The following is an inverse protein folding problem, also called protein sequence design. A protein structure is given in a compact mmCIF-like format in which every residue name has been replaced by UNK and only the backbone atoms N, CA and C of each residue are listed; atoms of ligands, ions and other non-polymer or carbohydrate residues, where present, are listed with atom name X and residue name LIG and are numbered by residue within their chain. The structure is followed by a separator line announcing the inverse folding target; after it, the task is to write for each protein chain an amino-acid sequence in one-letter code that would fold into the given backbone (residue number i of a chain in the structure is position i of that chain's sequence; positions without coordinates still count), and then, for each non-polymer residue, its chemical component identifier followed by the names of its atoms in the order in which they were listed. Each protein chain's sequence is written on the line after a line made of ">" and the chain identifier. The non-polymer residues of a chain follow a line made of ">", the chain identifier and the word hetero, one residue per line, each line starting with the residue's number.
data_IF_423129903600
#
_entry.id   IF_423129903600
#
_cell.length_a   1.000
_cell.length_b   1.000
_cell.length_c   1.000
_cell.angle_alpha   90.00
_cell.angle_beta   90.00
_cell.angle_gamma   90.00
#
_symmetry.space_group_name_H-M   'P 1'
#
loop_
_entity.id
_entity.type
_entity.pdbx_description
1 polymer ?
#
# COMPACT_ATOMS: atom_id res chain seq x y z
N UNK A 1 -3.63 -9.01 4.16
CA UNK A 1 -2.59 -9.97 3.93
C UNK A 1 -1.40 -9.51 5.17
N UNK A 2 -1.81 -8.90 5.92
CA UNK A 2 -0.58 -8.39 6.98
C UNK A 2 -0.57 -9.49 8.18
N UNK A 3 -1.75 -10.34 8.14
CA UNK A 3 -1.83 -11.62 8.89
C UNK A 3 -0.57 -13.03 8.28
N UNK A 4 0.70 -13.04 9.59
CA UNK A 4 1.29 -14.05 9.40
C UNK A 4 0.12 -15.50 9.71
N UNK A 5 0.77 -16.24 8.87
CA UNK A 5 -0.13 -17.63 9.44
C UNK A 5 1.08 -19.08 9.46
N UNK A 6 1.62 -18.96 10.60
CA UNK A 6 2.92 -19.86 10.99
C UNK A 6 2.63 -21.55 10.28
N UNK A 7 4.04 -21.59 9.74
CA UNK A 7 4.31 -22.63 8.51
C UNK A 7 2.97 -22.74 7.72
N UNK A 8 2.28 -21.81 6.89
CA UNK A 8 1.71 -21.64 5.90
C UNK A 8 1.96 -20.66 4.86
N UNK A 9 1.85 -19.49 5.41
CA UNK A 9 2.33 -18.37 4.67
C UNK A 9 2.20 -16.88 5.69
N UNK A 10 3.88 -16.19 5.33
CA UNK A 10 4.55 -15.16 6.13
C UNK A 10 3.55 -14.27 5.86
N UNK A 11 3.41 -13.19 6.59
CA UNK A 11 3.24 -12.02 6.22
C UNK A 11 3.36 -10.70 4.90
N UNK A 12 2.79 -10.44 3.94
CA UNK A 12 3.23 -10.07 2.59
C UNK A 12 3.36 -8.82 3.09
N UNK A 13 2.72 -7.61 3.49
CA UNK A 13 2.70 -6.59 4.08
C UNK A 13 2.70 -6.00 5.43
N UNK A 14 3.78 -5.54 5.66
CA UNK A 14 4.20 -4.86 7.18
C UNK A 14 2.71 -3.83 7.37
N UNK A 15 2.50 -3.73 8.95
CA UNK A 15 1.68 -2.96 9.27
C UNK A 15 2.14 -1.19 8.96
N UNK A 16 2.91 -0.77 9.02
CA UNK A 16 3.26 0.04 8.31
C UNK A 16 2.42 0.24 6.67
N UNK A 17 2.87 -0.53 5.46
CA UNK A 17 2.47 -0.78 4.44
C UNK A 17 1.29 -0.65 3.69
N UNK A 18 0.24 -1.39 4.90
CA UNK A 18 -0.99 -1.46 4.75
C UNK A 18 -2.10 -0.15 5.11
N UNK A 19 -1.68 0.48 6.26
CA UNK A 19 -2.74 1.87 5.86
C UNK A 19 -2.40 3.00 4.43
N UNK A 20 -1.18 2.39 4.40
CA UNK A 20 -0.96 3.51 2.69
C UNK A 20 -1.20 2.73 1.61
N UNK A 21 -1.62 1.63 1.44
CA UNK A 21 -1.97 0.70 0.61
C UNK A 21 -3.66 1.16 0.89
N UNK A 22 -4.80 1.37 1.71
CA UNK A 22 -5.57 1.37 2.17
C UNK A 22 -6.36 2.96 1.64
N UNK A 23 -5.17 3.90 2.04
CA UNK A 23 -5.33 5.20 1.56
C UNK A 23 -5.83 5.76 0.21
N UNK A 24 -4.39 4.50 -0.95
CA UNK A 24 -4.41 4.43 -2.43
C UNK A 24 -5.37 4.11 -2.89
N UNK A 25 -6.00 2.57 -2.25
CA UNK A 25 -7.44 2.02 -2.81
C UNK A 25 -8.46 2.73 -2.50
N UNK A 26 -8.60 3.84 -1.14
CA UNK A 26 -9.78 4.78 -1.21
C UNK A 26 -9.56 6.23 -2.31
N UNK A 27 -8.45 6.68 -2.26
CA UNK A 27 -8.17 7.63 -3.11
C UNK A 27 -8.63 7.52 -4.75
N UNK A 28 -8.44 6.00 -4.92
CA UNK A 28 -8.71 5.47 -6.28
C UNK A 28 -9.98 5.28 -6.69
N UNK A 29 -11.14 5.00 -5.44
CA UNK A 29 -11.94 4.61 -5.64
C UNK A 29 -12.97 6.43 -5.64
N UNK A 30 -12.20 7.06 -4.67
CA UNK A 30 -13.12 8.60 -5.13
C UNK A 30 -12.65 8.83 -6.56
N UNK A 31 -11.67 8.98 -6.97
CA UNK A 31 -11.04 9.74 -8.26
C UNK A 31 -11.94 9.41 -9.27
N UNK A 32 -12.13 8.12 -9.33
CA UNK A 32 -13.07 7.37 -10.31
C UNK A 32 -14.34 7.81 -10.26
N UNK A 33 -14.99 8.56 -9.17
CA UNK A 33 -16.77 9.10 -9.20
C UNK A 33 -15.97 10.48 -9.53
N UNK A 34 -14.99 11.44 -9.12
CA UNK A 34 -14.96 12.61 -9.01
C UNK A 34 -14.96 13.91 -10.28
N UNK A 35 -15.56 13.57 -11.54
CA UNK A 35 -15.35 13.52 -12.97
C UNK A 35 -15.87 15.20 -12.97
N UNK A 36 -17.33 15.42 -11.76
CA UNK A 36 -17.68 16.78 -11.79
C UNK A 36 -17.22 17.77 -10.39
N UNK A 37 -16.11 17.40 -9.75
CA UNK A 37 -15.23 17.74 -8.81
C UNK A 37 -14.07 18.34 -8.99
N UNK A 38 -13.67 19.69 -8.21
CA UNK A 38 -12.54 20.55 -8.16
C UNK A 38 -11.93 19.38 -7.27
N UNK A 39 -10.80 19.03 -7.91
CA UNK A 39 -9.58 18.19 -6.93
C UNK A 39 -9.16 19.07 -5.88
N UNK A 40 -9.01 19.18 -4.74
CA UNK A 40 -8.57 19.93 -3.53
C UNK A 40 -7.20 19.25 -3.76
N UNK A 41 -6.58 20.26 -3.93
CA UNK A 41 -5.04 19.89 -4.23
C UNK A 41 -3.83 19.67 -2.76
N UNK A 42 -4.41 20.05 -1.68
CA UNK A 42 -4.07 19.79 -0.44
C UNK A 42 -3.54 18.27 0.28
N UNK A 43 -5.36 17.79 -0.36
CA UNK A 43 -5.53 16.18 -0.26
C UNK A 43 -4.72 15.61 -0.95
N UNK A 44 -5.16 16.37 -2.35
CA UNK A 44 -3.89 15.38 -3.23
C UNK A 44 -2.44 15.52 -3.25
N UNK A 45 -2.08 16.36 -2.98
CA UNK A 45 -0.34 16.60 -2.05
C UNK A 45 -0.20 15.26 -1.33
N UNK A 46 -1.10 15.31 -0.06
CA UNK A 46 -1.19 14.23 1.20
C UNK A 46 -0.86 12.54 0.56
N UNK A 47 -2.03 12.84 -0.32
CA UNK A 47 -1.84 10.92 -1.15
C UNK A 47 -0.68 10.93 -1.85
N UNK A 48 -0.19 12.02 -2.63
CA UNK A 48 1.30 11.70 -3.33
C UNK A 48 2.39 11.86 -2.26
N UNK A 49 2.49 12.48 -1.38
CA UNK A 49 3.32 11.88 -0.36
C UNK A 49 3.06 10.64 0.45
N UNK A 50 1.97 10.34 0.72
CA UNK A 50 1.52 8.39 0.92
C UNK A 50 1.96 7.80 0.14
N UNK A 51 1.93 7.74 -1.34
CA UNK A 51 2.22 7.11 -2.84
C UNK A 51 3.52 6.86 -2.52
N UNK A 52 4.53 7.75 -2.33
CA UNK A 52 5.83 7.71 -2.72
C UNK A 52 6.82 7.34 -1.40
N UNK A 53 6.14 7.07 -0.29
CA UNK A 53 6.67 6.30 1.15
C UNK A 53 6.58 4.74 0.02
N UNK A 54 4.94 4.72 0.21
CA UNK A 54 4.31 3.01 0.15
C UNK A 54 5.61 2.84 -0.96
N UNK A 55 5.42 3.87 -2.10
CA UNK A 55 6.19 3.13 -3.19
C UNK A 55 8.16 2.22 -3.09
N UNK A 56 8.23 2.60 -1.84
CA UNK A 56 9.70 2.56 -1.31
C UNK A 56 9.32 0.85 -0.27
N UNK A 57 8.39 1.15 0.54
CA UNK A 57 7.96 0.20 1.76
C UNK A 57 7.12 -0.83 0.85
N UNK A 58 7.12 -0.99 -0.15
CA UNK A 58 5.96 -2.01 -0.94
C UNK A 58 6.96 -3.10 -1.67
N UNK A 59 8.09 -2.25 -1.97
CA UNK A 59 9.07 -2.34 -2.70
C UNK A 59 9.89 -3.89 -1.58
N UNK A 60 10.06 -3.16 -0.86
CA UNK A 60 11.14 -3.67 0.63
C UNK A 60 10.40 -5.28 0.97
N UNK A 61 8.80 -4.61 1.10
CA UNK A 61 7.93 -6.08 1.52
C UNK A 61 7.78 -7.18 1.06
N UNK A 62 7.61 -6.52 -0.78
CA UNK A 62 8.04 -7.81 -1.44
C UNK A 62 8.46 -8.64 -1.38
N UNK A 63 9.91 -7.80 -1.49
CA UNK A 63 11.25 -8.70 -1.70
C UNK A 63 11.61 -9.27 -0.24
N UNK A 64 11.07 -8.98 0.70
CA UNK A 64 11.56 -9.77 2.04
C UNK A 64 10.06 -10.91 1.72
N UNK A 65 8.83 -10.96 1.67
CA UNK A 65 8.21 -11.65 1.40
C UNK A 65 8.78 -12.89 0.08
N UNK A 66 8.71 -12.58 -0.94
CA UNK A 66 9.91 -13.91 -1.66
C UNK A 66 11.15 -14.08 -1.23
N UNK A 67 11.91 -13.62 -0.76
CA UNK A 67 13.11 -13.98 0.50
C UNK A 67 12.52 -15.48 0.85
N UNK A 68 11.64 -14.99 1.98
CA UNK A 68 10.75 -16.15 2.83
C UNK A 68 10.39 -17.51 2.20
N UNK A 69 9.89 -17.24 0.90
CA UNK A 69 9.14 -18.28 0.19
C UNK A 69 10.36 -18.97 -0.82
N UNK A 70 11.33 -18.40 -1.01
CA UNK A 70 12.43 -19.08 -1.98
C UNK A 70 13.82 -19.48 -1.63
N UNK A 71 13.97 -18.81 -0.36
CA UNK A 71 14.58 -19.53 1.06
C UNK A 71 14.48 -20.97 1.74
N UNK A 72 14.66 -22.03 0.98
CA UNK A 72 14.82 -23.24 1.39
C UNK A 72 15.68 -23.75 2.50
#
# INVERSE_FOLDING_TARGET
>A
MTEDIPNIRPSLFSDECYPLLDELRSFRHWFRHAYSYQIDQEKLGIVLRKSLKLNELYKDDVQRFMDLLYQK
#
